data_IF_221432254965
#
_entry.id   IF_221432254965
#
_cell.length_a   1.000
_cell.length_b   1.000
_cell.length_c   1.000
_cell.angle_alpha   90.00
_cell.angle_beta   90.00
_cell.angle_gamma   90.00
#
_symmetry.space_group_name_H-M   'P 1'
#
loop_
_entity.id
_entity.type
_entity.pdbx_description
1 polymer ?
#
# COMPACT_ATOMS: atom_id res chain seq x y z
N UNK A 1 -12.87 26.87 21.94
CA UNK A 1 -12.94 25.79 21.39
C UNK A 1 -12.93 26.12 19.88
N UNK A 2 -13.47 27.11 19.40
CA UNK A 2 -13.15 27.18 17.63
C UNK A 2 -11.88 27.81 17.44
N UNK A 3 -10.79 28.51 18.33
CA UNK A 3 -9.33 28.69 18.17
C UNK A 3 -8.78 27.18 17.83
N UNK A 4 -9.12 26.13 18.69
CA UNK A 4 -8.61 24.83 18.24
C UNK A 4 -9.13 23.93 17.16
N UNK A 5 -10.13 24.54 16.76
CA UNK A 5 -10.81 24.01 15.33
C UNK A 5 -9.95 24.77 14.44
N UNK A 6 -9.63 26.14 14.31
CA UNK A 6 -8.30 26.55 13.36
C UNK A 6 -7.60 26.54 13.68
N UNK A 7 -7.20 26.00 14.28
CA UNK A 7 -5.38 25.50 14.47
C UNK A 7 -5.90 23.99 13.67
N UNK A 8 -6.21 23.37 14.14
CA UNK A 8 -6.68 21.96 13.78
C UNK A 8 -6.31 22.30 11.87
N UNK A 9 -7.83 23.25 11.39
CA UNK A 9 -7.90 23.82 10.12
C UNK A 9 -7.18 24.51 9.39
N UNK A 10 -6.27 24.93 10.37
CA UNK A 10 -4.76 25.58 9.94
C UNK A 10 -3.50 24.74 9.34
N UNK A 11 -3.50 23.69 10.29
CA UNK A 11 -2.72 22.23 10.13
C UNK A 11 -3.15 21.66 8.90
N UNK A 12 -4.44 21.88 8.02
CA UNK A 12 -4.55 21.38 6.82
C UNK A 12 -3.66 22.30 5.56
N UNK A 13 -3.14 23.11 6.15
CA UNK A 13 -2.17 24.17 5.36
C UNK A 13 -1.09 23.25 4.99
N UNK A 14 -1.17 22.38 5.65
CA UNK A 14 0.50 21.34 6.22
C UNK A 14 -0.01 20.43 4.19
N UNK A 15 -0.51 20.41 3.87
CA UNK A 15 -1.04 19.84 2.56
C UNK A 15 -0.69 20.90 1.32
N UNK A 16 0.22 20.20 0.77
CA UNK A 16 1.12 20.98 -0.43
C UNK A 16 -0.22 21.35 -1.18
N UNK A 17 -0.65 22.81 -1.96
CA UNK A 17 -2.01 22.68 -2.54
C UNK A 17 -2.39 22.20 -3.67
N UNK A 18 -0.87 21.72 -5.13
CA UNK A 18 -1.47 21.35 -5.88
C UNK A 18 -1.39 19.59 -5.98
N UNK A 19 -1.32 18.88 -4.54
CA UNK A 19 -1.34 17.42 -3.70
C UNK A 19 -3.26 18.01 -3.17
N UNK A 20 -3.45 18.73 -2.94
CA UNK A 20 -4.27 18.33 -1.93
C UNK A 20 -5.77 17.27 -2.33
N UNK A 21 -5.72 17.42 -3.86
CA UNK A 21 -6.58 16.28 -4.42
C UNK A 21 -6.49 14.98 -3.98
N UNK A 22 -5.23 14.40 -4.36
CA UNK A 22 -4.51 13.04 -4.31
C UNK A 22 -4.51 12.82 -2.45
N UNK A 23 -4.56 13.94 -1.78
CA UNK A 23 -4.14 13.54 -0.02
C UNK A 23 -5.25 13.06 0.14
N UNK A 24 -6.79 13.80 0.08
CA UNK A 24 -7.72 14.02 0.38
C UNK A 24 -8.52 12.61 -0.28
N UNK A 25 -8.02 12.47 -1.35
CA UNK A 25 -8.60 11.62 -2.08
C UNK A 25 -8.24 10.31 -1.49
N UNK A 26 -6.86 9.90 -0.87
CA UNK A 26 -6.32 9.01 -0.61
C UNK A 26 -7.06 8.23 0.82
N UNK A 27 -7.03 9.49 1.82
CA UNK A 27 -7.87 9.90 3.21
C UNK A 27 -9.47 9.34 3.24
N UNK A 28 -10.11 10.05 2.20
CA UNK A 28 -10.99 9.32 1.79
C UNK A 28 -11.77 8.35 1.46
N UNK A 29 -10.71 7.65 0.63
CA UNK A 29 -10.89 6.04 0.40
C UNK A 29 -10.32 5.25 1.15
N UNK A 30 -8.83 5.52 2.06
CA UNK A 30 -8.89 4.60 3.48
C UNK A 30 -10.32 4.71 4.47
N UNK A 31 -10.76 5.81 4.58
CA UNK A 31 -11.75 6.11 5.59
C UNK A 31 -12.88 5.04 5.40
N UNK A 32 -13.59 5.49 3.98
CA UNK A 32 -14.80 4.89 3.26
C UNK A 32 -14.37 3.29 3.69
N UNK A 33 -13.33 3.13 3.38
CA UNK A 33 -12.63 0.99 3.05
C UNK A 33 -13.05 0.87 4.80
N UNK A 34 -12.44 1.15 6.06
CA UNK A 34 -12.81 1.15 7.32
C UNK A 34 -14.35 0.82 7.19
N UNK A 35 -15.38 2.01 7.23
CA UNK A 35 -16.59 1.90 6.72
C UNK A 35 -17.04 0.65 6.09
N UNK A 36 -16.59 0.48 4.74
CA UNK A 36 -17.35 -1.15 4.25
C UNK A 36 -17.19 -2.06 5.06
N UNK A 37 -16.05 -2.29 5.89
CA UNK A 37 -16.17 -3.68 6.63
C UNK A 37 -17.71 -3.71 7.39
N UNK A 38 -18.43 -2.57 7.37
CA UNK A 38 -19.78 -3.10 8.71
C UNK A 38 -20.99 -2.78 7.61
N UNK A 39 -20.65 -3.15 6.16
CA UNK A 39 -21.33 -3.33 4.94
C UNK A 39 -21.88 -4.61 5.01
N UNK A 40 -23.10 -4.91 4.65
CA UNK A 40 -23.92 -6.17 4.58
C UNK A 40 -22.94 -6.73 3.65
N UNK A 41 -22.68 -6.10 2.40
CA UNK A 41 -22.58 -6.87 0.87
C UNK A 41 -21.40 -7.07 1.55
N UNK A 42 -20.75 -8.81 1.33
CA UNK A 42 -19.49 -9.19 1.14
C UNK A 42 -18.83 -8.83 0.23
N UNK A 43 -18.97 -8.28 -0.87
CA UNK A 43 -18.13 -7.57 -2.10
C UNK A 43 -17.60 -6.28 -1.79
N UNK A 44 -18.63 -5.46 -1.13
CA UNK A 44 -17.72 -4.28 -0.63
C UNK A 44 -17.09 -4.58 0.80
N UNK A 45 -17.02 -5.55 1.45
CA UNK A 45 -16.38 -5.94 2.37
C UNK A 45 -14.99 -6.28 1.95
N UNK A 46 -14.33 -7.24 0.99
CA UNK A 46 -13.38 -7.32 0.33
C UNK A 46 -12.65 -6.54 -0.08
N UNK A 47 -13.60 -5.41 -1.09
CA UNK A 47 -12.35 -4.42 -1.67
C UNK A 47 -12.18 -3.54 -0.25
N UNK A 48 -12.86 -3.20 0.46
CA UNK A 48 -12.35 -2.49 1.40
C UNK A 48 -11.62 -2.91 2.13
N UNK A 49 -11.56 -4.29 3.14
CA UNK A 49 -10.16 -5.04 3.56
C UNK A 49 -9.28 -5.38 2.57
N UNK A 50 -9.16 -5.13 1.41
CA UNK A 50 -7.85 -4.71 0.65
C UNK A 50 -7.41 -3.73 0.62
N UNK A 51 -7.72 -2.93 0.05
CA UNK A 51 -7.67 -1.33 0.22
C UNK A 51 -6.94 -0.90 1.81
N UNK A 52 -7.33 -1.54 3.07
CA UNK A 52 -6.95 -1.20 4.61
C UNK A 52 -5.70 -1.99 4.82
N UNK A 53 -6.22 -3.27 4.07
CA UNK A 53 -4.59 -3.98 4.43
C UNK A 53 -3.54 -3.42 3.68
N UNK A 54 -3.57 -3.21 2.28
CA UNK A 54 -2.88 -2.35 1.77
C UNK A 54 -2.10 -1.24 2.24
N UNK A 55 -2.90 -0.27 2.61
CA UNK A 55 -2.63 0.98 3.19
C UNK A 55 -1.95 0.82 4.76
N UNK A 56 -2.13 -0.16 5.66
CA UNK A 56 -1.72 0.04 6.50
C UNK A 56 -0.37 -0.95 6.48
N UNK A 57 0.13 -1.60 5.35
CA UNK A 57 1.50 -2.06 4.71
C UNK A 57 1.95 -0.94 4.45
N UNK A 58 1.59 -0.37 3.75
CA UNK A 58 2.61 0.85 3.28
C UNK A 58 2.45 1.55 4.22
N UNK A 59 2.07 1.74 5.34
CA UNK A 59 1.96 2.74 6.17
C UNK A 59 3.49 2.23 7.33
N UNK A 60 2.86 1.11 7.26
CA UNK A 60 3.89 0.37 8.41
C UNK A 60 5.56 0.60 7.44
N UNK A 61 5.56 0.39 6.18
CA UNK A 61 6.73 -0.09 5.21
C UNK A 61 7.54 1.36 5.22
N UNK A 62 6.87 2.58 5.11
CA UNK A 62 7.01 4.05 4.86
C UNK A 62 7.42 4.42 6.49
N UNK A 63 7.28 4.23 7.18
CA UNK A 63 7.57 4.53 8.60
C UNK A 63 9.16 3.73 8.52
N UNK A 64 9.23 2.89 8.00
CA UNK A 64 11.00 2.28 7.97
C UNK A 64 11.84 3.35 6.97
N UNK A 65 11.00 3.22 5.63
CA UNK A 65 11.95 4.32 4.97
C UNK A 65 11.91 5.70 4.72
N UNK A 66 10.97 6.14 5.44
CA UNK A 66 10.70 7.61 5.13
C UNK A 66 12.17 8.09 6.21
N UNK A 67 12.35 7.05 7.40
CA UNK A 67 13.61 7.43 8.24
C UNK A 67 15.22 6.80 7.26
N UNK A 68 14.88 6.28 6.60
CA UNK A 68 16.16 5.43 5.86
C UNK A 68 16.25 6.56 4.84
N UNK A 69 15.68 7.65 4.16
CA UNK A 69 15.73 8.35 3.55
C UNK A 69 14.73 9.39 3.06
N UNK A 70 14.36 10.52 3.40
CA UNK A 70 13.11 11.07 3.36
C UNK A 70 13.44 11.93 2.38
N UNK A 71 14.37 12.24 1.47
CA UNK A 71 14.54 12.49 0.12
C UNK A 71 13.67 11.96 -0.89
N UNK A 72 13.85 10.41 -0.92
CA UNK A 72 13.18 9.67 -1.56
C UNK A 72 11.39 10.20 -1.64
N UNK A 73 10.65 10.62 -1.00
CA UNK A 73 9.37 11.08 -0.44
C UNK A 73 9.05 12.24 -1.04
N UNK A 74 9.36 12.15 -2.52
CA UNK A 74 8.92 13.32 -3.47
C UNK A 74 7.83 12.32 -4.62
N UNK A 75 7.00 13.26 -5.47
CA UNK A 75 6.29 12.78 -6.19
C UNK A 75 7.44 12.68 -7.21
N UNK A 76 7.45 11.50 -8.09
CA UNK A 76 7.93 11.19 -9.18
C UNK A 76 9.03 10.90 -8.82
N UNK A 77 9.95 10.83 -7.30
CA UNK A 77 11.03 10.61 -7.25
C UNK A 77 12.00 11.11 -7.59
N UNK A 78 12.25 12.79 -7.84
CA UNK A 78 12.70 13.61 -7.84
C UNK A 78 13.35 13.79 -7.03
N UNK A 79 14.84 13.87 -6.87
CA UNK A 79 15.57 14.56 -5.62
C UNK A 79 15.45 15.93 -5.95
N UNK A 80 14.79 16.65 -5.21
CA UNK A 80 14.65 17.77 -5.21
C UNK A 80 15.20 18.62 -3.69
N UNK A 81 16.54 17.88 -3.28
CA UNK A 81 16.82 17.72 -1.91
C UNK A 81 15.79 17.70 -0.94
N UNK A 82 15.62 18.84 -0.30
CA UNK A 82 14.86 18.80 0.65
C UNK A 82 14.02 20.17 0.78
N UNK A 83 13.54 20.77 -0.51
CA UNK A 83 11.98 21.09 -1.09
C UNK A 83 11.09 20.30 -0.51
N UNK A 84 10.02 21.15 0.03
CA UNK A 84 8.87 20.72 0.34
C UNK A 84 7.74 21.10 -1.10
N UNK A 85 8.60 21.25 -1.90
CA UNK A 85 7.51 22.43 -3.11
C UNK A 85 7.03 20.35 -3.76
N UNK A 86 8.09 19.47 -3.93
CA UNK A 86 7.38 18.33 -4.78
C UNK A 86 7.02 16.87 -3.87
N UNK A 87 6.70 17.45 -2.07
CA UNK A 87 6.25 16.64 -1.56
C UNK A 87 4.53 16.58 -1.47
N UNK A 88 3.93 15.65 -1.14
CA UNK A 88 2.03 15.95 -0.96
C UNK A 88 1.82 16.88 0.74
N UNK A 89 3.32 16.37 1.40
CA UNK A 89 3.19 17.38 2.53
C UNK A 89 4.18 18.53 2.89
N UNK A 90 3.74 19.27 3.66
CA UNK A 90 5.00 20.52 3.80
C UNK A 90 5.69 20.77 5.46
N UNK A 91 6.59 19.28 4.91
CA UNK A 91 6.83 18.36 6.32
C UNK A 91 7.97 17.70 5.78
N UNK A 92 9.01 17.58 6.91
CA UNK A 92 9.80 16.61 6.70
C UNK A 92 9.74 15.73 7.76
N UNK A 93 8.71 15.70 8.43
CA UNK A 93 8.42 14.66 9.64
C UNK A 93 8.23 13.21 8.98
N UNK A 94 9.12 12.13 9.38
CA UNK A 94 9.10 11.05 8.63
C UNK A 94 7.72 10.21 8.70
N UNK A 95 7.30 10.50 10.41
CA UNK A 95 5.72 9.79 10.29
C UNK A 95 4.78 10.26 9.28
N UNK A 96 4.62 11.80 9.54
CA UNK A 96 4.19 12.66 8.64
C UNK A 96 4.02 12.21 6.95
N UNK A 97 4.88 11.79 6.79
CA UNK A 97 5.30 11.09 5.30
C UNK A 97 4.75 10.06 5.27
N UNK A 98 5.26 8.87 6.22
CA UNK A 98 5.00 7.64 5.98
C UNK A 98 3.25 7.32 6.21
N UNK A 99 2.70 8.08 6.76
CA UNK A 99 1.33 8.05 6.84
C UNK A 99 0.85 8.48 5.02
N UNK A 100 1.24 9.66 4.65
CA UNK A 100 0.98 10.43 3.94
C UNK A 100 1.00 9.56 2.60
N UNK A 101 2.42 8.92 2.31
CA UNK A 101 2.94 8.42 1.22
C UNK A 101 2.23 6.95 1.56
N UNK A 102 1.98 6.07 2.67
CA UNK A 102 1.41 4.87 2.75
C UNK A 102 0.08 4.58 2.12
N UNK A 103 -0.53 5.64 2.21
CA UNK A 103 -2.22 5.91 1.76
C UNK A 103 -1.64 5.77 0.22
N UNK A 104 -1.12 7.14 -0.21
CA UNK A 104 -0.83 7.76 -1.80
C UNK A 104 -0.69 6.78 -2.39
N UNK A 105 0.28 5.51 -1.95
CA UNK A 105 1.01 4.78 -2.56
C UNK A 105 0.96 3.57 -2.97
N UNK A 106 -0.40 2.94 -2.28
CA UNK A 106 -0.93 1.76 -2.13
C UNK A 106 -2.69 1.73 -2.03
N UNK A 107 -3.44 2.71 -2.07
CA UNK A 107 -4.52 2.74 -2.32
C UNK A 107 -5.51 2.63 -3.35
N UNK A 108 -4.28 2.74 -4.95
CA UNK A 108 -5.31 2.99 -6.33
C UNK A 108 -4.74 1.40 -6.54
N UNK A 109 -3.73 0.90 -6.21
CA UNK A 109 -3.73 -1.01 -6.68
C UNK A 109 -3.81 -1.82 -5.53
N UNK A 110 -4.13 -1.60 -4.73
CA UNK A 110 -5.35 -2.38 -3.79
C UNK A 110 -6.88 -2.23 -3.98
N UNK A 111 -7.46 -1.37 -4.24
CA UNK A 111 -8.60 -1.31 -5.25
C UNK A 111 -8.78 -1.51 -6.08
N UNK A 112 -8.00 -1.72 -7.15
CA UNK A 112 -7.91 -2.81 -8.53
C UNK A 112 -8.18 -4.48 -7.97
N UNK A 113 -6.99 -4.70 -7.13
CA UNK A 113 -7.27 -6.03 -6.63
C UNK A 113 -8.26 -6.70 -5.71
N UNK A 114 -8.68 -5.38 -5.03
CA UNK A 114 -9.78 -5.62 -4.21
C UNK A 114 -10.91 -6.30 -4.82
N UNK A 115 -11.19 -4.93 -6.25
CA UNK A 115 -12.31 -5.40 -7.03
C UNK A 115 -12.19 -6.51 -8.11
N UNK A 116 -11.05 -7.08 -8.23
CA UNK A 116 -10.70 -8.36 -8.92
C UNK A 116 -11.17 -9.51 -7.88
N UNK A 117 -10.69 -9.75 -6.46
CA UNK A 117 -10.96 -10.53 -5.56
C UNK A 117 -12.09 -10.78 -5.01
N UNK A 118 -12.97 -9.98 -5.29
CA UNK A 118 -14.27 -9.33 -4.79
C UNK A 118 -15.17 -9.94 -5.92
N UNK A 119 -14.73 -10.11 -7.41
CA UNK A 119 -15.44 -10.50 -8.61
C UNK A 119 -14.85 -11.79 -8.40
N UNK A 120 -13.87 -12.84 -8.41
CA UNK A 120 -13.45 -13.92 -8.30
C UNK A 120 -14.11 -14.47 -6.82
N UNK A 121 -14.31 -14.10 -6.08
CA UNK A 121 -15.05 -14.28 -4.84
C UNK A 121 -16.75 -14.97 -4.59
N UNK A 122 -17.24 -13.24 -5.26
CA UNK A 122 -18.61 -13.53 -4.94
C UNK A 122 -19.46 -13.78 -6.55
N UNK A 123 -19.32 -13.58 -7.65
CA UNK A 123 -19.75 -13.36 -8.77
C UNK A 123 -20.12 -15.00 -9.24
N UNK A 124 -21.48 -15.51 -9.46
CA UNK A 124 -21.69 -17.02 -9.99
C UNK A 124 -20.89 -17.18 -11.17
N UNK A 125 -20.54 -18.55 -11.33
CA UNK A 125 -20.25 -19.06 -12.21
C UNK A 125 -20.45 -20.15 -13.14
N UNK A 126 -20.54 -20.61 -13.86
CA UNK A 126 -21.76 -22.14 -14.05
C UNK A 126 -21.10 -23.43 -13.10
N UNK A 127 -22.03 -23.36 -12.74
CA UNK A 127 -22.21 -24.59 -12.02
C UNK A 127 -21.58 -24.30 -10.65
N UNK A 128 -20.53 -23.32 -10.41
CA UNK A 128 -20.06 -22.75 -9.13
C UNK A 128 -20.76 -21.75 -8.34
N UNK A 129 -21.68 -22.73 -7.22
CA UNK A 129 -22.72 -21.70 -6.38
C UNK A 129 -21.84 -21.31 -4.66
N UNK A 130 -20.67 -21.99 -4.80
CA UNK A 130 -20.09 -21.13 -3.06
C UNK A 130 -19.36 -19.80 -3.55
N UNK A 131 -19.62 -19.19 -2.71
CA UNK A 131 -18.98 -17.86 -2.74
C UNK A 131 -18.29 -17.16 -0.81
N UNK A 132 -17.69 -17.09 -1.42
CA UNK A 132 -16.24 -17.17 -0.52
C UNK A 132 -16.73 -15.53 0.52
N UNK A 133 -16.55 -15.68 1.52
CA UNK A 133 -16.56 -14.49 2.46
C UNK A 133 -15.40 -13.63 2.96
N UNK A 134 -15.56 -12.36 3.15
CA UNK A 134 -14.34 -11.14 3.41
C UNK A 134 -13.14 -11.60 4.41
N UNK A 135 -14.17 -12.67 5.61
CA UNK A 135 -13.42 -12.99 6.81
C UNK A 135 -12.80 -14.33 6.67
N UNK A 136 -12.69 -15.23 5.21
CA UNK A 136 -12.04 -15.82 4.91
C UNK A 136 -10.78 -15.59 4.00
N UNK A 137 -10.83 -14.57 3.58
CA UNK A 137 -9.95 -13.83 2.54
C UNK A 137 -8.91 -13.17 3.58
N UNK A 138 -9.10 -12.40 4.88
CA UNK A 138 -8.60 -12.03 5.68
C UNK A 138 -7.13 -12.09 6.07
N UNK A 139 -7.40 -13.35 7.03
CA UNK A 139 -6.16 -14.28 7.48
C UNK A 139 -4.84 -14.09 5.97
N UNK A 140 -5.25 -14.22 4.94
CA UNK A 140 -4.06 -14.73 3.90
C UNK A 140 -3.44 -13.21 3.06
N UNK A 141 -4.20 -12.20 3.21
CA UNK A 141 -3.87 -10.79 3.03
C UNK A 141 -2.70 -9.74 3.77
N UNK A 142 -3.37 -10.62 5.61
CA UNK A 142 -2.84 -10.00 6.61
C UNK A 142 -1.23 -11.03 6.55
N UNK A 143 -1.15 -12.01 6.42
CA UNK A 143 0.36 -13.07 6.19
C UNK A 143 0.75 -12.29 5.11
N UNK A 144 0.29 -12.60 3.92
CA UNK A 144 0.77 -11.90 2.53
C UNK A 144 1.35 -10.26 3.00
N UNK A 145 1.33 -9.84 3.81
CA UNK A 145 1.38 -8.27 3.91
C UNK A 145 2.47 -8.34 5.07
N UNK A 146 2.11 -9.36 5.85
CA UNK A 146 3.45 -10.00 6.93
C UNK A 146 5.09 -9.94 6.10
N UNK A 147 4.85 -11.08 5.46
CA UNK A 147 5.41 -11.71 4.74
C UNK A 147 6.37 -10.72 3.88
N UNK A 148 5.66 -9.88 3.03
CA UNK A 148 6.13 -9.14 1.63
C UNK A 148 6.77 -7.73 2.98
N UNK A 149 6.29 -7.23 4.10
CA UNK A 149 7.31 -6.27 4.75
C UNK A 149 8.83 -6.81 4.99
N UNK A 150 8.81 -8.42 5.68
CA UNK A 150 10.10 -8.85 5.78
C UNK A 150 10.66 -8.96 5.03
N UNK A 151 10.06 -9.41 3.85
CA UNK A 151 11.20 -9.43 2.28
C UNK A 151 11.80 -7.99 1.96
N UNK A 152 10.95 -7.12 2.09
CA UNK A 152 11.04 -5.86 1.08
C UNK A 152 12.28 -5.19 2.26
N UNK A 153 12.16 -5.62 3.71
CA UNK A 153 12.98 -5.12 4.65
C UNK A 153 14.31 -5.66 4.59
N UNK A 154 14.24 -6.91 4.02
CA UNK A 154 15.68 -7.43 4.24
C UNK A 154 16.23 -7.70 2.81
N UNK A 155 15.62 -7.48 1.98
CA UNK A 155 16.29 -7.07 0.35
C UNK A 155 16.48 -5.38 0.35
N UNK A 156 16.08 -4.33 1.16
CA UNK A 156 16.87 -3.07 1.34
C UNK A 156 17.59 -2.95 2.00
N UNK A 157 17.47 -3.90 3.55
CA UNK A 157 19.13 -3.82 3.82
C UNK A 157 20.72 -4.33 3.07
N UNK A 158 20.12 -5.44 2.03
CA UNK A 158 21.04 -5.82 1.58
C UNK A 158 21.32 -5.01 0.58
N UNK A 159 20.72 -4.43 0.00
CA UNK A 159 20.82 -3.41 -1.32
C UNK A 159 21.71 -1.98 -0.75
N UNK A 160 20.92 -1.52 0.54
CA UNK A 160 21.89 -0.45 0.81
C UNK A 160 23.32 -0.57 1.26
N UNK A 161 23.51 -2.06 1.80
CA UNK A 161 25.33 -2.74 2.24
C UNK A 161 25.84 -2.69 1.00
N UNK A 162 25.67 -3.26 -0.02
CA UNK A 162 26.13 -3.53 -1.59
C UNK A 162 26.72 -1.88 -1.56
N UNK A 163 25.58 -0.98 -1.84
CA UNK A 163 25.84 0.42 -2.58
C UNK A 163 26.87 0.99 -1.48
N UNK A 164 26.76 0.83 -0.16
CA UNK A 164 27.97 1.55 0.65
C UNK A 164 29.15 0.43 0.55
N UNK A 165 29.45 -0.20 0.36
CA UNK A 165 30.31 -1.27 0.14
C UNK A 165 31.16 -1.07 -1.25
N UNK A 166 30.46 -0.66 -2.22
CA UNK A 166 31.01 -0.23 -3.34
C UNK A 166 30.00 1.32 -4.45
N UNK A 167 30.25 1.98 -3.67
CA UNK A 167 29.49 3.20 -4.01
C UNK A 167 29.51 3.65 -5.71
N UNK A 168 27.84 3.90 -6.43
CA UNK A 168 28.56 4.16 -7.37
C UNK A 168 27.02 5.39 -7.78
N UNK A 169 27.30 5.81 -8.99
CA UNK A 169 25.94 6.72 -9.46
C UNK A 169 25.31 6.32 -10.02
N UNK A 170 23.84 5.75 -9.33
CA UNK A 170 22.56 4.87 -10.04
C UNK A 170 21.99 5.79 -10.53
N UNK A 171 21.12 7.02 -9.79
CA UNK A 171 20.79 8.29 -9.75
C UNK A 171 21.79 9.44 -9.73
N UNK A 172 21.36 10.11 -10.99
CA UNK A 172 22.30 11.09 -12.10
C UNK A 172 22.28 12.32 -11.01
N UNK A 173 21.01 13.01 -10.55
CA UNK A 173 20.87 13.86 -9.65
C UNK A 173 20.52 13.69 -8.20
N UNK A 174 20.88 12.80 -7.64
CA UNK A 174 20.88 12.14 -6.75
C UNK A 174 22.05 12.22 -5.38
N UNK A 175 22.61 12.95 -4.50
CA UNK A 175 24.01 13.17 -4.46
C UNK A 175 24.81 11.53 -3.43
N UNK A 176 26.34 11.04 -3.83
CA UNK A 176 26.32 9.86 -3.95
C UNK A 176 26.48 9.39 -2.18
N UNK A 177 26.07 10.22 -1.21
CA UNK A 177 26.20 9.47 0.20
C UNK A 177 24.47 9.05 0.24
N UNK A 178 23.79 9.69 -0.40
CA UNK A 178 22.06 9.64 -0.60
C UNK A 178 21.75 8.38 -1.21
N UNK A 179 22.58 7.86 -2.48
CA UNK A 179 22.01 6.82 -2.81
C UNK A 179 22.35 5.47 -2.45
N UNK A 180 22.69 5.27 -1.20
CA UNK A 180 22.42 3.53 -0.75
C UNK A 180 20.98 4.14 0.05
N UNK A 181 20.48 4.96 0.66
CA UNK A 181 19.43 4.99 1.27
C UNK A 181 17.92 5.21 0.28
N UNK A 182 18.45 5.91 -0.98
CA UNK A 182 17.72 5.83 -1.88
C UNK A 182 17.16 4.55 -2.81
N UNK A 183 18.00 3.89 -2.79
CA UNK A 183 17.60 2.14 -3.39
C UNK A 183 17.30 1.69 -2.58
N UNK A 184 17.51 1.58 -1.47
CA UNK A 184 16.97 0.87 -0.08
C UNK A 184 15.21 1.04 0.07
N UNK A 185 14.69 2.40 -0.38
CA UNK A 185 13.70 2.40 -0.49
C UNK A 185 13.23 2.08 -1.81
N UNK A 186 13.58 2.67 -2.95
CA UNK A 186 13.15 1.93 -4.08
C UNK A 186 12.44 0.77 -4.00
N UNK A 187 14.04 -0.59 -3.62
CA UNK A 187 13.76 -1.85 -3.78
C UNK A 187 12.64 -2.22 -2.77
N UNK A 188 12.44 -1.20 -1.25
CA UNK A 188 11.62 -1.52 -0.39
C UNK A 188 9.96 -1.62 -0.87
N UNK A 189 9.97 -0.38 -1.50
CA UNK A 189 8.84 -0.13 -2.48
C UNK A 189 8.20 -0.78 -3.80
N UNK A 190 9.12 -0.89 -4.54
CA UNK A 190 9.05 -2.08 -5.60
C UNK A 190 8.47 -3.13 -5.39
N UNK A 191 9.31 -3.96 -4.19
CA UNK A 191 8.98 -5.17 -3.83
C UNK A 191 7.65 -5.49 -3.00
N UNK A 192 7.17 -4.14 -2.69
CA UNK A 192 5.82 -3.93 -1.66
C UNK A 192 4.74 -4.61 -3.41
N UNK A 193 4.85 -3.51 -4.65
CA UNK A 193 4.14 -3.23 -5.57
C UNK A 193 4.28 -4.70 -6.11
N UNK A 194 5.20 -5.74 -6.59
CA UNK A 194 5.26 -7.00 -7.32
C UNK A 194 4.78 -8.39 -6.33
N UNK A 195 4.75 -8.05 -4.86
CA UNK A 195 4.09 -8.56 -4.15
C UNK A 195 2.92 -8.60 -3.91
N UNK A 196 2.47 -7.26 -3.85
CA UNK A 196 1.06 -7.23 -4.52
C UNK A 196 0.58 -7.77 -5.85
N UNK A 197 0.73 -7.30 -6.56
CA UNK A 197 1.02 -8.00 -8.01
C UNK A 197 0.55 -9.55 -7.95
N UNK A 198 1.36 -9.94 -7.83
CA UNK A 198 1.74 -11.75 -7.89
C UNK A 198 0.45 -12.02 -6.87
N UNK A 199 0.92 -12.31 -5.57
CA UNK A 199 0.05 -12.34 -4.27
C UNK A 199 -1.56 -12.01 -4.39
N UNK A 200 -1.72 -10.85 -5.13
CA UNK A 200 -3.42 -11.09 -5.49
C UNK A 200 -4.00 -11.99 -6.52
N UNK A 201 -2.59 -12.38 -7.64
CA UNK A 201 -2.77 -13.11 -8.53
C UNK A 201 -2.66 -14.97 -7.80
N UNK A 202 -1.75 -14.98 -7.06
CA UNK A 202 -2.17 -16.39 -6.38
C UNK A 202 -3.47 -16.53 -5.40
N UNK A 203 -3.68 -15.45 -4.93
CA UNK A 203 -5.19 -15.29 -3.66
C UNK A 203 -5.95 -16.01 -4.58
N UNK A 204 -6.01 -14.71 -6.05
CA UNK A 204 -7.18 -14.97 -6.68
C UNK A 204 -7.49 -16.72 -7.17
N UNK A 205 -6.63 -17.06 -7.67
CA UNK A 205 -6.37 -18.80 -8.45
C UNK A 205 -7.03 -19.48 -6.81
N UNK A 206 -5.92 -19.35 -5.90
CA UNK A 206 -6.51 -19.93 -4.67
C UNK A 206 -8.00 -19.84 -4.52
N UNK A 207 -8.78 -18.73 -4.63
CA UNK A 207 -10.07 -18.75 -3.96
C UNK A 207 -11.00 -19.51 -5.16
N UNK A 208 -10.45 -19.38 -6.41
CA UNK A 208 -11.41 -19.99 -7.80
C UNK A 208 -10.71 -21.63 -7.06
N UNK A 209 -9.88 -22.24 -7.20
CA UNK A 209 -9.51 -23.79 -7.12
C UNK A 209 -10.50 -24.01 -6.07
N UNK A 210 -10.67 -22.95 -4.68
CA UNK A 210 -11.71 -23.86 -3.65
C UNK A 210 -12.65 -23.90 -4.31
N UNK A 211 -13.49 -22.70 -4.74
CA UNK A 211 -15.19 -22.87 -5.05
C UNK A 211 -14.60 -23.91 -6.09
N UNK A 212 -14.22 -24.25 -7.44
CA UNK A 212 -14.63 -25.39 -7.86
C UNK A 212 -14.07 -26.72 -7.27
N UNK A 213 -13.41 -26.95 -6.51
CA UNK A 213 -13.14 -28.22 -5.55
C UNK A 213 -14.24 -28.92 -5.05
N UNK A 214 -14.53 -27.51 -4.03
CA UNK A 214 -16.21 -27.70 -3.23
C UNK A 214 -17.32 -28.33 -3.93
N UNK A 215 -17.59 -27.74 -5.38
CA UNK A 215 -18.46 -28.41 -6.19
C UNK A 215 -18.56 -29.74 -6.11
N UNK A 216 -17.13 -30.07 -6.51
CA UNK A 216 -17.28 -31.62 -7.11
C UNK A 216 -17.59 -32.23 -6.22
N UNK A 217 -16.90 -32.23 -4.85
CA UNK A 217 -17.39 -32.58 -3.41
C UNK A 217 -19.07 -32.66 -3.06
N UNK A 218 -19.69 -32.02 -3.58
CA UNK A 218 -21.31 -31.90 -3.44
C UNK A 218 -22.10 -32.81 -4.83
N UNK A 219 -20.90 -32.88 -6.09
CA UNK A 219 -21.63 -33.86 -6.65
C UNK A 219 -21.14 -35.48 -6.62
N UNK A 220 -20.47 -35.31 -5.93
CA UNK A 220 -20.42 -37.16 -5.26
C UNK A 220 -20.91 -37.40 -4.18
N UNK A 221 -21.71 -36.74 -3.91
CA UNK A 221 -22.81 -37.39 -2.56
C UNK A 221 -23.93 -37.11 -2.76
#
# INVERSE_FOLDING_TARGET
MLSYISDILSSIDIVTPQYKSLVYTAIGVTTLSAVALRSSWESIKIIGLTVLTGTAYGIINDMIACRDCIEYFTIGHFYDGLSLTNRPIQSLNPNLNAIVWGMIATWPVCLIAGIALSIIARVPLPGVTLKIKAKQIAPYLAIAAALTLTIAHMGSRQAQKVMQEAPYVKYICVPLDLQAGWEACNIRNLTGYKALALGSMVLAVGILAVRILKRRNMESN
#
